data_IF_356099863254
#
_entry.id   IF_356099863254
#
_cell.length_a   1.000
_cell.length_b   1.000
_cell.length_c   1.000
_cell.angle_alpha   90.00
_cell.angle_beta   90.00
_cell.angle_gamma   90.00
#
_symmetry.space_group_name_H-M   'P 1'
#
loop_
_entity.id
_entity.type
_entity.pdbx_description
1 polymer ?
#
# COMPACT_ATOMS: atom_id res chain seq x y z
N UNK A 1 23.83 9.08 11.97
CA UNK A 1 23.97 10.48 11.51
C UNK A 1 22.74 11.31 11.72
N UNK A 2 23.21 12.57 12.48
CA UNK A 2 21.90 12.94 12.65
C UNK A 2 22.55 14.61 11.89
N UNK A 3 21.82 15.17 11.29
CA UNK A 3 21.57 16.89 10.95
C UNK A 3 20.19 16.89 9.91
N UNK A 4 19.85 18.04 10.65
CA UNK A 4 18.20 18.33 10.45
C UNK A 4 17.11 17.80 11.24
N UNK A 5 17.46 17.89 12.70
CA UNK A 5 16.36 17.63 13.26
C UNK A 5 15.47 16.97 14.04
N UNK A 6 16.50 15.86 14.18
CA UNK A 6 15.53 15.28 15.74
C UNK A 6 16.48 14.42 16.11
N UNK A 7 16.58 13.82 17.27
CA UNK A 7 17.88 13.01 18.09
C UNK A 7 17.00 12.02 18.35
N UNK A 8 17.21 10.69 17.95
CA UNK A 8 16.59 9.34 17.91
C UNK A 8 17.71 8.47 17.71
N UNK A 9 17.84 7.36 18.74
CA UNK A 9 18.53 6.00 18.10
C UNK A 9 18.40 5.76 16.95
N UNK A 10 19.20 4.68 16.36
CA UNK A 10 18.91 4.29 15.31
C UNK A 10 18.22 3.08 15.42
N UNK A 11 16.73 2.47 16.29
CA UNK A 11 15.83 1.86 16.99
C UNK A 11 14.52 2.81 16.81
N UNK A 12 14.69 4.08 17.21
CA UNK A 12 13.84 5.34 17.07
C UNK A 12 13.46 6.01 15.65
N UNK A 13 14.83 5.80 15.11
CA UNK A 13 14.47 6.04 13.45
C UNK A 13 13.98 4.74 13.02
N UNK A 14 14.14 3.49 13.15
CA UNK A 14 13.99 2.43 12.35
C UNK A 14 11.79 2.63 12.51
N UNK A 15 11.60 2.68 13.67
CA UNK A 15 10.25 2.89 13.77
C UNK A 15 9.22 4.14 13.46
N UNK A 16 9.94 5.38 13.72
CA UNK A 16 9.35 6.25 12.49
C UNK A 16 9.65 5.99 10.73
N UNK A 17 10.45 5.71 10.32
CA UNK A 17 10.74 5.21 9.08
C UNK A 17 9.11 3.88 8.86
N UNK A 18 9.60 3.21 9.89
CA UNK A 18 8.59 1.93 9.42
C UNK A 18 6.80 2.71 9.50
N UNK A 19 6.88 3.34 10.61
CA UNK A 19 5.46 3.90 10.49
C UNK A 19 5.21 5.16 9.32
N UNK A 20 5.73 5.43 8.83
CA UNK A 20 5.54 6.32 7.89
C UNK A 20 5.63 5.70 6.48
N UNK A 21 6.44 4.55 6.49
CA UNK A 21 6.33 3.67 4.67
C UNK A 21 4.90 2.96 5.15
N UNK A 22 4.53 2.97 6.40
CA UNK A 22 2.96 1.72 6.37
C UNK A 22 1.73 2.59 6.19
N UNK A 23 1.79 3.80 6.79
CA UNK A 23 1.15 5.07 6.75
C UNK A 23 0.91 5.87 5.51
N UNK A 24 2.06 6.54 5.31
CA UNK A 24 1.77 7.23 4.19
C UNK A 24 2.89 7.09 3.05
N UNK A 25 3.24 6.00 2.92
CA UNK A 25 3.96 6.00 1.46
C UNK A 25 2.89 5.08 0.04
N UNK A 26 3.47 5.39 -1.14
CA UNK A 26 2.58 5.93 -2.27
C UNK A 26 2.34 3.98 -2.42
N UNK A 27 1.25 3.61 -3.12
CA UNK A 27 0.77 2.16 -3.25
C UNK A 27 0.58 2.18 -4.58
N UNK A 28 1.77 1.10 -5.23
CA UNK A 28 1.66 1.17 -6.75
C UNK A 28 1.29 0.16 -7.05
N UNK A 29 -0.31 0.38 -7.68
CA UNK A 29 -0.89 -1.05 -7.59
C UNK A 29 -1.08 -1.94 -8.85
N UNK A 30 -0.29 -1.73 -9.68
CA UNK A 30 -0.10 -2.33 -10.79
C UNK A 30 1.95 -2.39 -11.09
N UNK A 31 2.34 -2.21 -10.04
CA UNK A 31 3.50 -2.52 -9.76
C UNK A 31 4.22 -3.33 -8.50
N UNK A 32 3.33 -3.09 -7.88
CA UNK A 32 3.69 -3.82 -6.18
C UNK A 32 3.26 -4.90 -6.29
N UNK A 33 4.23 -5.64 -5.55
CA UNK A 33 4.25 -7.38 -5.02
C UNK A 33 2.77 -7.36 -4.11
N UNK A 34 2.22 -8.45 -4.17
CA UNK A 34 0.96 -9.37 -3.09
C UNK A 34 1.38 -8.63 -1.64
N UNK A 35 2.79 -8.98 -1.17
CA UNK A 35 3.71 -8.90 0.41
C UNK A 35 3.61 -7.24 0.32
N UNK A 36 4.19 -6.35 -0.67
CA UNK A 36 3.65 -5.01 -0.38
C UNK A 36 2.40 -4.64 -0.05
N UNK A 37 1.67 -4.68 -1.41
CA UNK A 37 0.18 -4.18 -1.44
C UNK A 37 -0.22 -4.81 0.06
N UNK A 38 -0.41 -5.99 0.94
CA UNK A 38 -0.28 -6.06 1.59
C UNK A 38 -0.24 -5.21 3.45
N UNK A 39 1.00 -5.00 3.29
CA UNK A 39 1.82 -3.90 4.25
C UNK A 39 1.13 -2.76 4.08
N UNK A 40 0.93 -2.05 3.01
CA UNK A 40 0.59 -0.78 2.46
C UNK A 40 -1.00 -0.26 2.34
N UNK A 41 -1.77 -1.44 2.08
CA UNK A 41 -2.70 -1.10 2.31
C UNK A 41 -3.83 -1.77 3.44
N UNK A 42 -2.48 -2.45 4.40
CA UNK A 42 -3.11 -2.93 5.99
C UNK A 42 -4.36 -3.80 5.66
N UNK A 43 -4.57 -4.98 4.54
CA UNK A 43 -5.23 -6.08 3.78
C UNK A 43 -4.35 -7.11 4.17
N UNK A 44 -5.11 -8.39 4.26
CA UNK A 44 -5.02 -9.77 4.32
C UNK A 44 -3.87 -10.08 3.22
N UNK A 45 -3.18 -10.76 3.03
CA UNK A 45 -2.32 -11.77 2.19
C UNK A 45 -3.17 -11.85 0.68
N UNK A 46 -4.28 -12.83 1.52
CA UNK A 46 -5.07 -13.35 0.67
C UNK A 46 -6.03 -11.86 -0.78
N UNK A 47 -5.99 -11.02 0.12
CA UNK A 47 -6.98 -9.77 -0.54
C UNK A 47 -5.80 -9.12 -1.61
N UNK A 48 -4.27 -9.08 -1.04
CA UNK A 48 -3.44 -8.46 -1.67
C UNK A 48 -3.03 -9.40 -2.79
N UNK A 49 -3.17 -10.58 -2.69
CA UNK A 49 -2.56 -12.05 -3.97
C UNK A 49 -4.10 -11.87 -4.64
N UNK A 50 -5.40 -11.71 -4.58
CA UNK A 50 -6.13 -10.65 -5.50
C UNK A 50 -6.37 -9.86 -6.16
N UNK A 51 -5.76 -9.03 -5.49
CA UNK A 51 -5.14 -7.65 -5.91
C UNK A 51 -4.26 -8.16 -7.59
N UNK A 52 -3.25 -8.47 -7.16
CA UNK A 52 -2.42 -9.17 -8.17
C UNK A 52 -2.95 -9.93 -9.35
N UNK A 53 -3.46 -10.99 -8.91
CA UNK A 53 -4.37 -12.02 -9.94
C UNK A 53 -5.39 -10.77 -10.77
N UNK A 54 -5.89 -9.98 -10.10
CA UNK A 54 -7.11 -8.90 -10.65
C UNK A 54 -6.20 -8.37 -11.88
N UNK A 55 -4.63 -7.95 -11.93
CA UNK A 55 -4.50 -7.09 -12.86
C UNK A 55 -3.68 -8.23 -13.88
N UNK A 56 -3.45 -9.10 -13.14
CA UNK A 56 -2.84 -10.55 -14.46
C UNK A 56 -4.03 -10.55 -15.27
N UNK A 57 -5.23 -10.90 -14.60
CA UNK A 57 -6.79 -11.21 -15.53
C UNK A 57 -7.40 -10.34 -16.31
N UNK A 58 -7.21 -9.11 -16.03
CA UNK A 58 -7.90 -7.96 -16.47
C UNK A 58 -7.22 -6.85 -17.22
N UNK A 59 -6.00 -6.86 -16.64
CA UNK A 59 -5.06 -5.71 -17.22
C UNK A 59 -4.74 -4.81 -16.26
N UNK A 60 -3.58 -3.92 -16.23
CA UNK A 60 -3.79 -3.07 -15.07
C UNK A 60 -4.64 -1.72 -14.75
N UNK A 61 -5.16 -1.80 -13.83
CA UNK A 61 -5.90 -0.70 -12.63
C UNK A 61 -5.60 0.90 -13.61
N UNK A 62 -6.71 1.15 -14.00
CA UNK A 62 -6.79 2.44 -14.56
C UNK A 62 -7.45 3.47 -13.82
N UNK A 63 -8.35 3.18 -12.84
CA UNK A 63 -9.21 3.92 -11.90
C UNK A 63 -9.27 3.49 -10.52
N UNK A 64 -9.70 3.68 -9.26
CA UNK A 64 -9.47 3.47 -7.90
C UNK A 64 -11.03 2.81 -8.00
N UNK A 65 -12.16 2.87 -8.57
CA UNK A 65 -13.23 2.27 -9.10
C UNK A 65 -13.06 0.61 -8.99
N UNK A 66 -11.70 0.36 -10.44
CA UNK A 66 -11.43 -0.82 -10.85
C UNK A 66 -10.45 -2.05 -9.18
N UNK A 67 -10.29 -1.41 -8.04
CA UNK A 67 -9.83 -2.01 -7.40
C UNK A 67 -11.29 -2.05 -6.66
N UNK A 68 -12.20 -1.76 -6.40
CA UNK A 68 -13.16 -1.85 -5.74
C UNK A 68 -14.09 -3.35 -6.82
N UNK A 69 -13.33 -3.56 -7.89
CA UNK A 69 -13.82 -4.68 -8.01
C UNK A 69 -13.28 -5.89 -7.57
N UNK A 70 -11.98 -5.46 -7.15
CA UNK A 70 -11.15 -7.06 -6.53
C UNK A 70 -11.91 -7.90 -5.29
N UNK A 71 -12.46 -8.73 -5.21
CA UNK A 71 -12.93 -9.94 -4.60
C UNK A 71 -12.10 -9.76 -3.25
N UNK A 72 -13.10 -9.59 -1.80
CA UNK A 72 -12.09 -9.58 -0.69
C UNK A 72 -11.36 -8.63 -0.56
N UNK A 73 -11.19 -7.40 -1.21
CA UNK A 73 -10.87 -5.90 -1.27
C UNK A 73 -12.11 -5.02 -0.42
N UNK A 74 -12.26 -4.83 0.68
CA UNK A 74 -12.67 -3.45 1.18
C UNK A 74 -12.92 -2.56 0.54
N UNK A 75 -13.66 -1.71 -0.25
CA UNK A 75 -14.50 -0.25 -0.89
C UNK A 75 -13.67 0.48 0.38
N UNK A 76 -14.27 0.35 1.31
CA UNK A 76 -13.99 1.40 2.43
C UNK A 76 -12.32 1.56 2.57
N UNK A 77 -11.74 0.59 2.67
CA UNK A 77 -9.95 0.26 2.49
C UNK A 77 -9.52 1.05 1.62
N UNK A 78 -9.66 0.94 0.68
CA UNK A 78 -9.62 1.80 -1.27
C UNK A 78 -9.89 3.59 -0.71
N UNK A 79 -11.12 3.71 -0.75
CA UNK A 79 -11.63 5.29 -0.47
C UNK A 79 -10.83 5.92 0.78
N UNK A 80 -10.29 5.14 1.79
CA UNK A 80 -9.27 6.09 2.86
C UNK A 80 -8.11 6.11 2.54
N UNK A 81 -7.46 5.16 1.43
CA UNK A 81 -6.16 5.53 1.50
C UNK A 81 -6.14 5.98 -0.44
N UNK A 82 -7.28 6.67 -0.95
CA UNK A 82 -7.62 6.93 -2.35
C UNK A 82 -6.61 7.95 -3.03
N UNK A 83 -5.89 8.47 -2.08
CA UNK A 83 -4.82 9.56 -2.37
C UNK A 83 -3.21 9.09 -2.45
N UNK A 84 -3.45 8.28 -2.02
CA UNK A 84 -1.92 7.14 -1.98
C UNK A 84 -1.68 6.14 -3.51
N UNK A 85 -2.83 6.06 -4.17
CA UNK A 85 -2.86 4.85 -5.59
C UNK A 85 -1.76 5.94 -6.32
N UNK A 86 -1.20 5.44 -6.63
CA UNK A 86 -0.36 5.10 -7.68
C UNK A 86 -0.65 3.84 -9.12
N UNK A 87 -1.09 4.24 -10.34
CA UNK A 87 -1.11 3.70 -11.18
C UNK A 87 -0.03 3.49 -12.49
#
# INVERSE_FOLDING_TARGET
MAANGAQGTDEEWNQILEYLDKNYSLIPVNKGDAKQLASTLDVSAATAEAIVKYRDEHGSFTAIDDLKKVPGLDPATVDARRDRFVF
#
